data_IF_032027841218
#
_entry.id   IF_032027841218
#
_cell.length_a   1.000
_cell.length_b   1.000
_cell.length_c   1.000
_cell.angle_alpha   90.00
_cell.angle_beta   90.00
_cell.angle_gamma   90.00
#
_symmetry.space_group_name_H-M   'P 1'
#
loop_
_entity.id
_entity.type
_entity.pdbx_description
1 polymer ?
#
# COMPACT_ATOMS: atom_id res chain seq x y z
N UNK A 1 -27.91 39.44 -12.22
CA UNK A 1 -28.05 38.16 -12.15
C UNK A 1 -26.46 37.57 -11.77
N UNK A 2 -25.56 37.39 -10.87
CA UNK A 2 -24.08 37.31 -10.84
C UNK A 2 -24.14 35.76 -11.13
N UNK A 3 -23.09 35.53 -12.45
CA UNK A 3 -22.86 34.11 -12.76
C UNK A 3 -21.41 34.07 -11.98
N UNK A 4 -21.34 33.54 -10.69
CA UNK A 4 -19.69 33.54 -10.53
C UNK A 4 -18.91 32.08 -10.84
N UNK A 5 -18.35 32.49 -12.15
CA UNK A 5 -17.13 32.26 -12.99
C UNK A 5 -16.10 31.89 -11.94
N UNK A 6 -16.16 30.75 -11.16
CA UNK A 6 -14.86 29.99 -10.28
C UNK A 6 -13.74 30.10 -11.53
N UNK A 7 -12.78 30.88 -11.62
CA UNK A 7 -11.23 31.06 -11.85
C UNK A 7 -10.69 30.02 -11.25
N UNK A 8 -10.40 28.66 -11.92
CA UNK A 8 -9.16 27.83 -11.79
C UNK A 8 -8.11 27.94 -12.70
N UNK A 9 -7.11 29.11 -12.17
CA UNK A 9 -6.13 29.65 -13.36
C UNK A 9 -4.71 29.06 -12.16
N UNK A 10 -4.32 28.23 -12.99
CA UNK A 10 -2.45 28.37 -12.82
C UNK A 10 -1.63 28.10 -11.65
N UNK A 11 -1.41 26.68 -11.64
CA UNK A 11 0.18 26.63 -10.99
C UNK A 11 0.78 25.83 -12.94
N UNK A 12 1.04 26.65 -13.47
CA UNK A 12 2.61 26.36 -13.78
C UNK A 12 3.21 25.00 -13.78
N UNK A 13 3.65 24.84 -15.07
CA UNK A 13 4.50 23.31 -15.55
C UNK A 13 5.79 23.44 -14.64
N UNK A 14 5.95 22.51 -13.80
CA UNK A 14 7.49 22.25 -13.24
C UNK A 14 7.28 20.41 -14.29
N UNK A 15 7.81 20.58 -15.31
CA UNK A 15 8.61 19.58 -16.22
C UNK A 15 8.49 18.49 -14.86
N UNK A 16 7.35 17.56 -14.68
CA UNK A 16 7.89 15.97 -13.96
C UNK A 16 8.89 15.45 -15.29
N UNK A 17 10.06 15.73 -15.21
CA UNK A 17 11.10 14.91 -15.68
C UNK A 17 11.09 13.43 -14.62
N UNK A 18 10.29 12.48 -15.46
CA UNK A 18 10.26 11.18 -15.56
C UNK A 18 12.01 11.13 -15.56
N UNK A 19 13.27 10.83 -14.63
CA UNK A 19 13.91 10.47 -15.14
C UNK A 19 13.90 8.83 -14.87
N UNK A 20 13.47 7.77 -15.56
CA UNK A 20 13.25 6.80 -15.60
C UNK A 20 14.89 6.21 -15.41
N UNK A 21 15.68 6.31 -14.14
CA UNK A 21 16.76 5.85 -13.79
C UNK A 21 16.38 4.19 -13.34
N UNK A 22 16.07 3.34 -14.83
CA UNK A 22 16.26 1.72 -14.62
C UNK A 22 17.22 1.53 -14.22
N UNK A 23 18.50 2.19 -13.11
CA UNK A 23 19.42 1.11 -12.80
C UNK A 23 18.69 0.06 -12.70
N UNK A 24 18.91 -0.97 -13.44
CA UNK A 24 19.49 -2.42 -12.86
C UNK A 24 20.81 -2.33 -12.16
N UNK A 25 20.09 -2.12 -10.71
CA UNK A 25 21.24 -2.89 -9.60
C UNK A 25 21.56 -4.64 -9.74
N UNK A 26 22.73 -3.90 -10.30
CA UNK A 26 23.40 -5.80 -10.23
C UNK A 26 23.16 -6.14 -9.19
N UNK A 27 22.77 -7.35 -8.57
CA UNK A 27 22.87 -7.80 -7.59
C UNK A 27 24.29 -8.27 -7.18
N UNK A 28 24.72 -7.33 -5.97
CA UNK A 28 25.93 -7.26 -5.15
C UNK A 28 25.43 -8.32 -4.14
N UNK A 29 26.48 -9.63 -4.38
CA UNK A 29 26.01 -10.59 -3.29
C UNK A 29 25.88 -10.06 -1.75
N UNK A 30 25.13 -10.37 -1.65
CA UNK A 30 25.18 -10.51 0.19
C UNK A 30 23.60 -10.73 0.53
N UNK A 31 24.17 -11.25 1.85
CA UNK A 31 23.30 -12.15 3.23
C UNK A 31 21.79 -12.10 2.90
N UNK A 32 20.92 -13.04 2.47
CA UNK A 32 19.79 -13.60 3.26
C UNK A 32 19.94 -12.55 4.48
N UNK A 33 18.62 -11.90 4.38
CA UNK A 33 18.12 -10.83 5.68
C UNK A 33 17.15 -11.38 6.43
N UNK A 34 16.70 -10.25 6.98
CA UNK A 34 14.90 -10.66 8.08
C UNK A 34 14.01 -8.92 7.25
N UNK A 35 13.23 -8.83 7.58
CA UNK A 35 12.44 -8.12 7.29
C UNK A 35 11.03 -7.86 7.95
N UNK A 36 10.49 -7.22 8.56
CA UNK A 36 9.34 -6.99 9.66
C UNK A 36 8.17 -6.16 8.47
N UNK A 37 7.04 -7.76 9.01
CA UNK A 37 6.04 -7.56 7.60
C UNK A 37 4.71 -7.55 8.52
N UNK A 38 3.35 -6.31 7.66
CA UNK A 38 2.08 -6.53 7.80
C UNK A 38 1.69 -7.08 6.40
N UNK A 39 0.64 -7.68 6.71
CA UNK A 39 -0.11 -8.43 5.44
C UNK A 39 -1.52 -7.58 5.61
N UNK A 40 -2.31 -7.76 4.19
CA UNK A 40 -3.50 -7.13 4.39
C UNK A 40 -4.33 -7.39 3.05
N UNK A 41 -5.59 -7.89 3.27
CA UNK A 41 -6.31 -8.95 1.80
C UNK A 41 -7.38 -7.70 1.41
N UNK A 42 -6.87 -7.17 0.06
CA UNK A 42 -7.94 -6.25 -1.06
C UNK A 42 -9.13 -7.11 -1.43
N UNK A 43 -9.27 -8.62 -1.01
CA UNK A 43 -10.36 -8.99 -1.80
C UNK A 43 -10.12 -10.55 -1.17
N UNK A 44 -11.62 -11.19 -1.02
CA UNK A 44 -11.75 -12.41 -0.50
C UNK A 44 -10.98 -13.33 -1.67
N UNK A 45 -9.75 -13.64 -0.77
CA UNK A 45 -8.93 -14.62 -1.17
C UNK A 45 -9.64 -16.27 -0.64
N UNK A 46 -10.14 -16.94 -1.89
CA UNK A 46 -10.36 -18.17 -1.74
C UNK A 46 -9.00 -19.41 -0.49
N UNK A 47 -9.19 -20.21 -0.16
CA UNK A 47 -8.83 -20.98 0.67
C UNK A 47 -6.95 -21.48 0.64
N UNK A 48 -6.67 -21.02 -0.34
CA UNK A 48 -5.23 -20.68 -0.67
C UNK A 48 -4.41 -20.52 0.43
N UNK A 49 -4.12 -21.37 0.98
CA UNK A 49 -2.92 -21.31 2.02
C UNK A 49 -1.28 -20.80 1.41
N UNK A 50 -1.08 -19.64 1.45
CA UNK A 50 0.44 -19.18 1.16
C UNK A 50 1.30 -19.43 2.29
N UNK A 51 2.41 -19.88 1.76
CA UNK A 51 3.09 -19.77 3.69
C UNK A 51 4.38 -18.97 2.84
N UNK A 52 5.34 -18.66 3.96
CA UNK A 52 7.10 -18.06 4.06
C UNK A 52 7.42 -18.43 5.06
N UNK A 53 8.62 -18.09 4.77
CA UNK A 53 10.09 -18.70 5.56
C UNK A 53 10.19 -17.75 7.11
N UNK A 54 10.63 -18.43 7.71
CA UNK A 54 11.11 -17.53 8.81
C UNK A 54 11.67 -19.05 10.07
N UNK A 55 12.96 -18.26 10.17
CA UNK A 55 13.83 -19.04 11.09
C UNK A 55 14.26 -20.46 10.85
N UNK A 56 14.22 -20.39 9.07
CA UNK A 56 13.90 -22.33 8.85
C UNK A 56 13.29 -22.92 8.37
N UNK A 57 12.08 -22.73 9.01
CA UNK A 57 10.60 -23.26 8.70
C UNK A 57 10.00 -22.73 7.93
N UNK A 58 8.61 -23.19 7.52
CA UNK A 58 7.33 -22.18 6.86
C UNK A 58 6.49 -22.27 7.51
N UNK A 59 5.78 -20.94 7.55
CA UNK A 59 4.78 -20.52 8.35
C UNK A 59 3.51 -20.15 7.46
N UNK A 60 2.60 -20.24 7.68
CA UNK A 60 1.37 -19.68 7.03
C UNK A 60 0.81 -18.06 7.20
N UNK A 61 1.16 -17.27 5.97
CA UNK A 61 1.39 -16.20 5.83
C UNK A 61 0.34 -15.71 6.52
N UNK A 62 0.18 -14.56 7.21
CA UNK A 62 -1.17 -14.52 8.05
C UNK A 62 -2.01 -13.05 7.48
N UNK A 63 -2.56 -13.49 6.64
CA UNK A 63 -3.44 -12.46 5.76
C UNK A 63 -4.69 -12.26 6.08
N UNK A 64 -4.65 -11.04 6.61
CA UNK A 64 -6.19 -10.11 7.81
C UNK A 64 -6.65 -9.44 7.00
N UNK A 65 -8.12 -9.03 6.83
CA UNK A 65 -8.85 -8.26 6.09
C UNK A 65 -9.52 -7.27 6.92
N UNK A 66 -9.59 -5.67 6.62
CA UNK A 66 -9.88 -4.54 7.10
C UNK A 66 -8.88 -4.37 8.41
N UNK A 67 -8.00 -4.35 8.58
CA UNK A 67 -6.88 -4.42 9.07
C UNK A 67 -5.47 -4.86 9.10
N UNK A 68 -4.37 -4.51 9.27
CA UNK A 68 -3.53 -5.13 8.78
C UNK A 68 -3.43 -6.11 9.81
N UNK A 69 -2.15 -7.08 9.49
CA UNK A 69 -2.28 -8.14 10.46
C UNK A 69 -1.07 -7.26 11.58
N UNK A 70 -0.55 -8.42 12.70
CA UNK A 70 0.12 -7.68 13.57
C UNK A 70 1.40 -7.89 13.31
N UNK A 71 2.82 -7.22 13.21
CA UNK A 71 3.57 -7.12 12.66
C UNK A 71 4.43 -8.44 13.06
N UNK A 72 4.48 -9.27 11.87
CA UNK A 72 5.90 -10.60 12.16
C UNK A 72 7.37 -10.01 11.11
N UNK A 73 8.40 -11.19 11.55
CA UNK A 73 9.64 -10.92 10.52
C UNK A 73 9.45 -12.15 9.50
N UNK A 74 10.16 -11.93 8.03
CA UNK A 74 10.48 -13.23 7.31
C UNK A 74 11.61 -13.01 6.76
N UNK A 75 11.85 -13.95 6.67
CA UNK A 75 13.28 -14.12 5.69
C UNK A 75 13.21 -13.62 4.26
N UNK A 76 13.93 -12.57 3.85
CA UNK A 76 14.16 -12.06 2.40
C UNK A 76 15.40 -13.07 1.38
N UNK A 77 15.03 -13.48 0.24
CA UNK A 77 15.78 -13.69 -0.82
C UNK A 77 17.31 -13.15 -0.99
N UNK A 78 18.30 -13.44 -1.72
CA UNK A 78 19.21 -12.66 -1.64
C UNK A 78 19.71 -11.39 -2.58
N UNK A 79 18.52 -11.49 -3.81
CA UNK A 79 18.02 -10.16 -4.65
C UNK A 79 16.68 -9.30 -3.53
N UNK A 80 16.46 -9.95 -2.30
CA UNK A 80 16.24 -8.68 -1.52
C UNK A 80 14.46 -9.30 -1.66
N UNK A 81 13.90 -9.71 -2.04
CA UNK A 81 12.19 -9.98 -2.20
C UNK A 81 11.85 -11.20 -0.95
N UNK A 82 10.98 -11.31 -1.13
CA UNK A 82 9.99 -12.35 -0.07
C UNK A 82 9.83 -13.27 -1.25
N UNK A 83 10.35 -14.77 -0.99
CA UNK A 83 9.57 -15.75 -1.48
C UNK A 83 8.42 -15.97 -0.53
N UNK A 84 7.34 -16.41 -1.56
CA UNK A 84 6.40 -17.01 -0.73
C UNK A 84 5.89 -18.48 -1.72
N UNK A 85 5.38 -19.12 -0.78
CA UNK A 85 5.40 -20.65 -1.32
C UNK A 85 4.22 -21.26 -0.83
N UNK A 86 3.62 -22.36 -1.69
CA UNK A 86 2.51 -23.07 -1.66
C UNK A 86 3.03 -24.78 -0.96
N UNK A 87 2.27 -25.28 -0.43
CA UNK A 87 2.48 -26.73 0.00
C UNK A 87 1.68 -27.49 -0.83
N UNK A 88 2.31 -28.65 -1.16
CA UNK A 88 2.45 -29.78 -1.48
C UNK A 88 2.54 -31.10 -0.74
N UNK A 89 2.19 -32.07 -1.55
CA UNK A 89 2.80 -33.71 -0.93
C UNK A 89 3.55 -34.36 -2.02
N UNK A 90 4.34 -34.41 -1.48
CA UNK A 90 5.48 -35.62 -2.83
C UNK A 90 4.90 -37.27 -2.55
N UNK A 91 5.49 -38.11 -3.50
CA UNK A 91 5.05 -39.37 -3.65
C UNK A 91 5.13 -39.96 -2.44
N UNK A 92 6.21 -39.58 -1.08
CA UNK A 92 6.51 -40.50 -0.20
C UNK A 92 5.41 -39.90 0.51
N UNK A 93 4.57 -38.96 0.88
CA UNK A 93 3.46 -38.46 1.79
C UNK A 93 3.79 -37.08 2.61
N UNK A 94 5.38 -37.27 2.21
CA UNK A 94 6.21 -35.49 3.07
C UNK A 94 5.45 -34.41 2.21
N UNK A 95 5.38 -33.14 2.95
CA UNK A 95 5.63 -32.01 2.47
C UNK A 95 6.82 -31.24 1.83
N UNK A 96 6.31 -30.72 0.60
CA UNK A 96 7.01 -30.35 -0.29
C UNK A 96 6.68 -28.58 -0.67
N UNK A 97 7.70 -27.24 -0.22
CA UNK A 97 6.75 -26.13 -0.47
C UNK A 97 7.80 -25.66 -1.81
N UNK A 98 6.73 -25.73 -2.47
CA UNK A 98 7.22 -25.00 -3.80
C UNK A 98 6.76 -23.58 -4.17
N UNK A 99 7.75 -22.67 -4.42
CA UNK A 99 8.18 -21.63 -4.59
C UNK A 99 6.41 -20.93 -5.78
N UNK A 100 5.55 -20.03 -5.51
CA UNK A 100 4.54 -19.78 -6.33
C UNK A 100 5.01 -18.24 -6.62
N UNK A 101 5.35 -17.39 -5.66
CA UNK A 101 5.47 -16.25 -6.38
C UNK A 101 6.98 -15.82 -5.05
N UNK A 102 7.65 -14.09 -5.41
CA UNK A 102 8.09 -13.39 -4.76
C UNK A 102 7.61 -11.84 -4.81
N UNK A 103 7.64 -11.37 -3.66
CA UNK A 103 7.29 -10.17 -3.35
C UNK A 103 8.12 -8.74 -3.26
N UNK A 104 9.08 -8.40 -3.84
CA UNK A 104 10.59 -7.16 -4.53
C UNK A 104 9.32 -6.28 -3.23
N UNK A 105 10.41 -5.23 -2.80
CA UNK A 105 10.31 -4.90 -1.50
C UNK A 105 10.75 -3.28 -2.45
N UNK A 106 10.47 -1.72 -2.03
CA UNK A 106 10.91 -0.73 -2.38
C UNK A 106 12.10 -0.81 -1.70
N UNK A 107 13.42 -0.19 -1.65
CA UNK A 107 14.82 -0.21 -1.09
C UNK A 107 14.54 0.67 0.22
N UNK A 108 15.58 0.13 0.94
CA UNK A 108 15.81 0.87 2.28
C UNK A 108 14.41 1.00 3.64
N UNK A 109 13.48 -0.20 2.82
CA UNK A 109 12.08 -0.42 3.60
C UNK A 109 12.69 -1.26 5.04
N UNK A 110 12.70 -0.91 6.42
CA UNK A 110 12.26 -1.47 7.35
C UNK A 110 11.68 -2.20 8.07
N UNK A 111 10.28 -2.07 7.29
CA UNK A 111 9.24 -2.40 7.36
C UNK A 111 8.23 -2.48 6.49
N UNK A 112 7.63 -3.26 6.03
CA UNK A 112 6.69 -3.12 4.71
C UNK A 112 4.95 -3.98 5.28
N UNK A 113 4.41 -2.91 4.20
CA UNK A 113 2.68 -3.45 4.10
C UNK A 113 2.97 -4.57 2.52
N UNK A 114 2.64 -5.66 2.80
CA UNK A 114 2.16 -6.96 1.66
C UNK A 114 0.76 -6.65 1.55
N UNK A 115 -0.05 -5.85 0.77
CA UNK A 115 -1.05 -6.64 0.08
C UNK A 115 -1.35 -7.53 -1.10
N UNK A 116 -2.39 -8.69 -0.22
CA UNK A 116 -2.84 -9.47 -0.90
C UNK A 116 -4.05 -9.34 -2.05
N UNK A 117 -4.16 -9.88 -2.98
CA UNK A 117 -5.45 -9.77 -3.67
C UNK A 117 -5.42 -11.21 -4.70
N UNK A 118 -7.03 -11.31 -4.67
CA UNK A 118 -7.18 -12.62 -5.48
C UNK A 118 -8.08 -12.09 -6.97
N UNK A 119 -7.70 -12.69 -8.40
CA UNK A 119 -8.72 -12.38 -8.90
C UNK A 119 -9.47 -13.50 -9.20
N UNK A 120 -9.73 -14.51 -8.40
CA UNK A 120 -10.50 -15.55 -8.76
C UNK A 120 -9.68 -16.68 -9.22
N UNK A 121 -8.66 -16.70 -9.83
CA UNK A 121 -7.72 -17.69 -10.70
C UNK A 121 -6.09 -17.76 -9.78
N UNK A 122 -5.64 -16.71 -9.45
CA UNK A 122 -4.54 -16.26 -8.95
C UNK A 122 -4.54 -15.51 -7.90
N UNK A 123 -3.43 -15.50 -6.71
CA UNK A 123 -3.21 -14.60 -5.34
C UNK A 123 -2.31 -13.40 -5.90
N UNK A 124 -2.45 -12.21 -6.39
CA UNK A 124 -1.36 -11.31 -6.23
C UNK A 124 -1.09 -10.95 -5.20
N UNK A 125 -0.10 -10.23 -5.06
CA UNK A 125 1.38 -9.90 -4.25
C UNK A 125 1.68 -8.19 -4.43
N UNK A 126 1.46 -7.12 -3.91
CA UNK A 126 2.35 -5.66 -3.47
C UNK A 126 2.47 -5.68 -2.54
N UNK A 127 4.21 -4.80 -2.44
CA UNK A 127 4.58 -4.58 -1.26
C UNK A 127 4.24 -3.08 -0.91
N UNK A 128 4.80 -2.55 0.25
CA UNK A 128 5.09 -1.09 0.01
C UNK A 128 5.24 -0.49 1.21
N UNK A 129 6.07 0.44 1.12
CA UNK A 129 6.84 1.07 2.49
C UNK A 129 6.24 1.19 3.21
N UNK A 130 5.80 0.35 4.60
CA UNK A 130 5.50 1.02 5.76
C UNK A 130 5.94 2.13 6.99
N UNK A 131 5.67 3.80 6.12
CA UNK A 131 6.08 4.54 6.56
C UNK A 131 4.92 5.16 7.69
N UNK A 132 4.44 4.56 8.51
CA UNK A 132 3.39 4.50 9.57
C UNK A 132 4.46 5.33 10.34
N UNK A 133 3.97 6.78 10.49
CA UNK A 133 4.68 7.40 12.16
C UNK A 133 4.02 6.53 13.38
N UNK A 134 4.49 6.99 14.39
CA UNK A 134 3.37 6.56 15.88
C UNK A 134 2.26 7.54 16.15
N UNK A 135 2.38 8.56 15.25
CA UNK A 135 1.63 9.63 15.19
C UNK A 135 0.01 9.07 14.70
N UNK A 136 -0.52 9.14 16.01
CA UNK A 136 -2.09 8.76 15.57
C UNK A 136 -3.01 9.66 14.56
N UNK A 137 -2.44 11.03 14.65
CA UNK A 137 -2.86 12.01 13.34
C UNK A 137 -2.62 11.74 12.00
N UNK A 138 -1.23 11.24 11.93
CA UNK A 138 -0.50 10.73 10.58
C UNK A 138 -1.69 10.15 9.86
N UNK A 139 -1.95 10.32 8.66
CA UNK A 139 -2.33 9.42 7.23
C UNK A 139 -1.47 8.45 6.28
N UNK A 140 -1.97 7.43 6.22
CA UNK A 140 -1.06 6.76 5.53
C UNK A 140 -1.66 6.76 4.18
N UNK A 141 -1.08 7.07 3.16
CA UNK A 141 -2.18 7.18 1.45
C UNK A 141 -1.34 5.97 1.11
N UNK A 142 -1.27 5.35 0.31
CA UNK A 142 -1.29 4.15 -0.75
C UNK A 142 -1.63 4.09 -2.09
N UNK A 143 -1.02 4.29 -2.79
CA UNK A 143 -1.52 3.85 -3.94
C UNK A 143 -0.94 2.55 -4.60
N UNK A 144 -2.21 1.97 -4.97
CA UNK A 144 -2.04 0.39 -5.08
C UNK A 144 -2.18 0.53 -6.78
N UNK A 145 -2.49 1.37 -7.81
CA UNK A 145 -2.86 1.87 -8.77
C UNK A 145 -1.84 1.75 -9.79
N UNK A 146 -2.10 2.02 -11.21
CA UNK A 146 -1.08 2.15 -12.05
C UNK A 146 -0.64 3.30 -12.11
N UNK A 147 -1.91 4.37 -11.87
CA UNK A 147 -2.53 5.90 -12.52
C UNK A 147 -2.20 6.50 -11.11
N UNK A 148 -1.00 8.15 -10.86
CA UNK A 148 -1.14 8.85 -10.42
C UNK A 148 -2.31 9.71 -9.59
N UNK A 149 -2.07 9.46 -7.87
CA UNK A 149 -3.29 9.91 -7.31
C UNK A 149 -2.99 11.16 -6.78
N UNK A 150 -4.04 12.43 -6.38
CA UNK A 150 -3.34 13.42 -5.84
C UNK A 150 -4.95 13.48 -4.69
N UNK A 151 -4.40 13.21 -3.40
CA UNK A 151 -4.78 13.58 -2.33
C UNK A 151 -5.24 14.64 -1.42
N UNK A 152 -6.61 15.06 -1.24
CA UNK A 152 -6.70 16.15 -0.33
C UNK A 152 -7.30 16.29 1.09
N UNK A 153 -6.74 16.61 1.90
CA UNK A 153 -7.32 16.22 3.64
C UNK A 153 -7.60 17.69 3.60
N UNK A 154 -9.01 17.85 3.91
CA UNK A 154 -9.43 19.16 4.50
C UNK A 154 -9.06 20.67 3.19
N UNK A 155 -9.89 21.09 3.16
CA UNK A 155 -10.21 22.72 2.34
C UNK A 155 -8.59 23.44 2.16
N UNK A 156 -7.95 23.31 3.64
CA UNK A 156 -6.80 24.32 3.40
C UNK A 156 -5.76 23.71 3.58
N UNK A 157 -5.23 22.21 3.33
CA UNK A 157 -3.92 21.72 3.07
C UNK A 157 -4.08 21.40 1.36
N UNK A 158 -2.61 21.59 0.82
CA UNK A 158 -2.37 21.27 -0.56
C UNK A 158 -2.52 20.05 -0.82
N UNK A 159 -2.83 19.52 -1.68
CA UNK A 159 -3.37 17.92 -2.76
C UNK A 159 -1.63 17.15 -2.68
N UNK A 160 -1.80 16.24 -1.90
CA UNK A 160 -0.44 15.21 -1.90
C UNK A 160 -0.66 14.74 -3.18
N UNK A 161 0.64 14.42 -4.25
CA UNK A 161 0.55 13.90 -5.19
C UNK A 161 1.32 12.54 -4.41
N UNK A 162 0.73 10.87 -4.93
CA UNK A 162 0.79 9.72 -4.66
C UNK A 162 1.45 9.03 -6.28
N UNK A 163 2.70 8.80 -6.51
CA UNK A 163 3.35 8.17 -7.86
C UNK A 163 2.48 6.84 -7.75
N UNK A 164 2.48 6.33 -8.96
CA UNK A 164 1.74 4.48 -8.80
C UNK A 164 2.77 4.12 -7.82
N UNK A 165 2.17 2.90 -6.98
CA UNK A 165 3.08 1.63 -5.88
C UNK A 165 3.19 2.81 -4.63
N UNK A 166 3.34 3.92 -4.21
CA UNK A 166 4.28 4.84 -3.30
C UNK A 166 3.18 4.53 -3.06
N UNK A 167 3.94 4.79 -0.98
CA UNK A 167 3.34 5.35 -0.35
C UNK A 167 4.01 6.28 0.93
N UNK A 168 2.57 7.44 0.65
CA UNK A 168 2.87 8.88 1.80
C UNK A 168 2.60 8.81 3.21
N UNK A 169 3.36 9.06 4.50
CA UNK A 169 2.70 9.23 5.35
C UNK A 169 2.10 10.98 5.29
N UNK A 170 1.11 11.49 5.69
CA UNK A 170 0.64 12.80 5.68
C UNK A 170 0.34 13.29 6.95
N UNK A 171 0.57 14.49 7.67
CA UNK A 171 0.88 15.04 8.78
C UNK A 171 -1.26 15.49 8.86
N UNK A 172 -1.90 15.01 9.34
CA UNK A 172 -3.25 15.94 9.26
C UNK A 172 -2.98 16.78 10.56
N UNK A 173 -3.20 18.10 9.83
CA UNK A 173 -3.21 19.08 10.59
C UNK A 173 -4.64 19.59 11.43
N UNK A 174 -5.65 18.41 11.51
CA UNK A 174 -7.01 18.71 11.90
C UNK A 174 -7.08 18.22 12.95
N UNK A 175 -7.67 18.58 14.41
CA UNK A 175 -8.01 17.84 15.78
C UNK A 175 -8.48 16.80 15.84
N UNK A 176 -7.83 15.74 16.75
CA UNK A 176 -8.12 14.18 17.23
C UNK A 176 -10.00 14.84 17.37
N UNK A 177 -10.76 13.42 17.27
CA UNK A 177 -12.00 13.62 17.68
C UNK A 177 -12.82 14.39 16.59
N UNK A 178 -12.21 14.77 15.81
CA UNK A 178 -12.57 15.82 15.03
C UNK A 178 -12.89 14.99 13.61
N UNK A 179 -13.03 15.43 12.20
CA UNK A 179 -13.07 14.67 10.79
C UNK A 179 -12.80 15.82 9.51
N UNK A 180 -12.60 15.64 8.85
CA UNK A 180 -12.05 16.13 7.66
C UNK A 180 -12.43 15.83 6.39
N UNK A 181 -12.53 16.84 5.04
CA UNK A 181 -13.11 16.49 4.14
C UNK A 181 -11.86 15.44 3.16
N UNK A 182 -12.08 14.74 2.78
CA UNK A 182 -10.76 14.11 1.64
C UNK A 182 -11.58 13.63 0.28
N UNK A 183 -10.36 14.93 -0.28
CA UNK A 183 -10.80 14.94 -1.79
C UNK A 183 -9.66 14.09 -2.79
N UNK A 184 -9.76 13.28 -3.46
CA UNK A 184 -8.89 12.13 -4.73
C UNK A 184 -8.95 12.70 -6.12
N UNK A 185 -8.42 12.96 -7.13
CA UNK A 185 -8.69 12.73 -8.02
C UNK A 185 -7.22 12.05 -8.51
N UNK A 186 -7.85 12.07 -9.92
CA UNK A 186 -6.63 10.99 -10.94
C UNK A 186 -6.01 11.49 -11.90
N UNK A 187 -4.71 11.32 -12.72
CA UNK A 187 -4.24 12.00 -13.30
C UNK A 187 -4.85 11.28 -14.73
N UNK A 188 -6.23 11.89 -15.79
CA UNK A 188 -5.99 11.25 -16.95
C UNK A 188 -5.22 12.53 -18.49
N UNK A 189 -5.67 11.98 -19.29
CA UNK A 189 -4.82 12.20 -20.47
C UNK A 189 -5.60 13.90 -20.64
N UNK A 190 -6.60 14.37 -19.96
CA UNK A 190 -7.52 15.42 -19.79
C UNK A 190 -6.80 16.45 -18.74
N UNK A 191 -6.06 15.71 -17.86
CA UNK A 191 -5.57 16.59 -16.70
C UNK A 191 -6.08 15.61 -15.28
N UNK A 192 -5.99 16.77 -14.31
CA UNK A 192 -7.28 15.96 -12.69
C UNK A 192 -8.22 15.73 -12.79
N UNK A 193 -8.40 15.06 -12.35
CA UNK A 193 -10.01 14.68 -12.52
C UNK A 193 -10.23 13.83 -11.04
N UNK A 194 -11.38 14.81 -10.50
CA UNK A 194 -11.71 14.37 -8.98
C UNK A 194 -12.14 13.17 -9.25
N UNK A 195 -12.36 11.91 -8.73
CA UNK A 195 -13.17 10.54 -8.22
C UNK A 195 -13.87 10.41 -7.08
N UNK A 196 -13.57 10.90 -6.00
CA UNK A 196 -14.02 10.63 -4.51
C UNK A 196 -14.04 11.84 -4.10
N UNK A 197 -14.79 12.04 -3.15
CA UNK A 197 -14.93 12.89 -2.12
C UNK A 197 -15.93 12.40 -0.67
N UNK A 198 -15.67 12.27 0.32
CA UNK A 198 -16.77 12.25 1.46
C UNK A 198 -15.09 12.55 2.76
N UNK A 199 -16.54 13.03 3.62
CA UNK A 199 -15.97 13.89 4.98
C UNK A 199 -15.75 12.15 5.87
N UNK A 200 -14.35 12.15 6.37
CA UNK A 200 -13.59 10.95 7.29
C UNK A 200 -13.36 11.33 8.65
N UNK A 201 -14.21 10.77 9.52
CA UNK A 201 -13.57 10.96 11.03
C UNK A 201 -12.17 10.49 11.70
N UNK A 202 -12.00 11.27 12.54
CA UNK A 202 -10.51 11.02 13.30
C UNK A 202 -10.59 11.13 14.36
N UNK A 203 -10.03 9.59 14.63
CA UNK A 203 -10.38 9.16 16.18
C UNK A 203 -9.41 9.13 16.51
N UNK A 204 -9.44 9.63 18.04
CA UNK A 204 -8.42 9.28 19.05
C UNK A 204 -7.47 7.73 18.84
N UNK A 205 -6.75 7.70 19.09
CA UNK A 205 -5.94 7.08 19.30
C UNK A 205 -5.81 5.56 18.06
N UNK A 206 -6.81 6.05 17.63
CA UNK A 206 -5.98 5.46 15.92
C UNK A 206 -5.82 6.01 14.81
N UNK A 207 -4.49 5.43 13.84
CA UNK A 207 -4.27 6.33 12.30
C UNK A 207 -4.77 5.94 11.38
N UNK A 208 -4.99 6.42 10.53
CA UNK A 208 -6.30 6.42 9.23
C UNK A 208 -5.03 5.63 8.33
N UNK A 209 -5.12 4.68 7.27
CA UNK A 209 -4.66 4.21 6.25
C UNK A 209 -5.76 4.25 4.51
N UNK A 210 -5.25 5.05 4.16
CA UNK A 210 -6.09 5.20 2.68
C UNK A 210 -5.87 4.43 1.63
N UNK A 211 -6.22 3.54 1.31
CA UNK A 211 -5.62 2.67 0.15
C UNK A 211 -6.67 3.07 -1.36
N UNK A 212 -5.67 3.35 -2.73
CA UNK A 212 -5.97 3.23 -3.69
C UNK A 212 -6.11 2.14 -4.45
N UNK A 213 -7.20 1.26 -4.89
CA UNK A 213 -7.04 0.10 -5.43
C UNK A 213 -7.56 -0.23 -7.06
N UNK A 214 -7.51 -0.16 -8.10
CA UNK A 214 -7.78 -0.38 -9.19
C UNK A 214 -8.82 -2.08 -9.10
N UNK A 215 -9.97 -1.77 -9.18
CA UNK A 215 -10.94 -2.86 -9.28
C UNK A 215 -12.27 -2.47 -10.42
N UNK A 216 -11.99 -3.93 -11.19
CA UNK A 216 -13.20 -3.43 -12.44
C UNK A 216 -13.26 -2.60 -12.95
N UNK A 217 -12.18 -2.08 -13.45
CA UNK A 217 -12.10 -0.44 -14.39
C UNK A 217 -11.94 0.91 -13.73
N UNK A 218 -12.33 0.75 -11.90
CA UNK A 218 -12.36 1.88 -11.44
C UNK A 218 -11.72 1.80 -10.15
N UNK A 219 -11.24 3.15 -10.01
CA UNK A 219 -10.40 3.54 -8.42
C UNK A 219 -11.20 3.36 -7.79
N UNK A 220 -11.10 2.44 -6.21
CA UNK A 220 -11.81 2.49 -5.38
C UNK A 220 -10.86 2.65 -4.13
N UNK A 221 -11.70 3.46 -2.86
CA UNK A 221 -10.54 4.36 -2.10
C UNK A 221 -11.27 3.78 -0.83
N UNK A 222 -10.12 2.97 -0.38
CA UNK A 222 -10.94 2.10 1.46
C UNK A 222 -10.18 3.35 2.22
N UNK A 223 -10.82 3.36 3.37
CA UNK A 223 -10.11 3.82 4.78
C UNK A 223 -10.39 3.08 5.66
N UNK A 224 -9.23 2.57 6.03
CA UNK A 224 -9.20 1.55 7.46
C UNK A 224 -8.84 2.15 8.44
N UNK A 225 -8.72 1.69 9.78
CA UNK A 225 -8.16 1.92 10.72
C UNK A 225 -7.71 0.99 11.38
N UNK A 226 -6.15 1.60 11.74
CA UNK A 226 -5.53 1.13 12.35
C UNK A 226 -4.51 1.49 14.12
N UNK A 227 -4.46 0.50 14.89
CA UNK A 227 -4.63 1.26 16.27
C UNK A 227 -2.87 1.47 16.35
N UNK A 228 -3.08 3.04 17.22
CA UNK A 228 -1.37 3.29 17.56
C UNK A 228 -1.04 2.28 19.04
N UNK A 229 -0.34 1.32 18.28
CA UNK A 229 0.36 0.82 19.52
C UNK A 229 0.89 1.62 20.68
N UNK A 230 0.71 1.76 21.92
CA UNK A 230 1.29 2.27 22.47
C UNK A 230 2.60 2.11 23.56
#
# INVERSE_FOLDING_TARGET
MKLKKYLFCLLSSTALTLAAHSQSAEPSGGASGEIRLRTLGLSNMAETKIYYQTGGSFEVLPITYFRPSASFTASISEDGALPLFTRDIDSEGGYLYNVHSSVSFPADSRQIIVFASSNGEQVGFRAVADNLSSNARDWLYINTTQTPIAVQLGEANKPVALPPGQSVAHKAEVQEGSGAAIRVAVYEESGWKRIYSRFWPIYENQRSMVIFVEQAGKIRVYNLFDAVSQ
#
